data_IF_940235254782
#
_entry.id   IF_940235254782
#
_cell.length_a   1.000
_cell.length_b   1.000
_cell.length_c   1.000
_cell.angle_alpha   90.00
_cell.angle_beta   90.00
_cell.angle_gamma   90.00
#
_symmetry.space_group_name_H-M   'P 1'
#
loop_
_entity.id
_entity.type
_entity.pdbx_description
1 polymer ?
#
# COMPACT_ATOMS: atom_id res chain seq x y z
N UNK A 1 -17.48 1.00 -2.94
CA UNK A 1 -16.66 1.23 -2.40
C UNK A 1 -16.06 -0.07 -1.55
N UNK A 2 -16.79 -0.63 -0.45
CA UNK A 2 -16.46 -1.78 0.01
C UNK A 2 -16.06 -2.47 -0.66
N UNK A 3 -16.71 -3.47 -1.92
CA UNK A 3 -16.28 -4.21 -3.27
C UNK A 3 -15.15 -3.79 -3.50
N UNK A 4 -14.98 -3.13 -3.88
CA UNK A 4 -13.67 -2.33 -4.50
C UNK A 4 -12.57 -2.60 -3.63
N UNK A 5 -12.16 -2.34 -2.15
CA UNK A 5 -11.36 -2.10 -1.69
C UNK A 5 -11.00 -3.63 -1.34
N UNK A 6 -12.09 -4.78 -1.22
CA UNK A 6 -11.96 -6.29 -0.92
C UNK A 6 -11.19 -7.04 -2.41
N UNK A 7 -11.56 -5.96 -3.49
CA UNK A 7 -10.93 -6.93 -4.86
C UNK A 7 -10.10 -6.50 -5.06
N UNK A 8 -9.10 -5.10 -4.85
CA UNK A 8 -8.00 -4.90 -4.96
C UNK A 8 -7.04 -5.18 -3.77
N UNK A 9 -7.69 -5.11 -2.55
CA UNK A 9 -6.80 -5.81 -1.27
C UNK A 9 -6.14 -7.28 -1.90
N UNK A 10 -7.04 -7.84 -2.22
CA UNK A 10 -6.88 -9.58 -2.79
C UNK A 10 -6.01 -9.11 -3.77
N UNK A 11 -6.14 -8.75 -4.91
CA UNK A 11 -5.05 -8.65 -6.38
C UNK A 11 -3.78 -8.06 -5.32
N UNK A 12 -3.71 -7.02 -4.41
CA UNK A 12 -2.18 -6.64 -4.07
C UNK A 12 -1.43 -7.57 -3.13
N UNK A 13 -2.17 -8.80 -2.56
CA UNK A 13 -1.79 -9.81 -1.87
C UNK A 13 -1.45 -10.57 -3.19
N UNK A 14 -2.16 -11.11 -3.91
CA UNK A 14 -1.64 -11.52 -4.82
C UNK A 14 -0.24 -11.30 -5.33
N UNK A 15 0.03 -9.48 -6.08
CA UNK A 15 0.65 -9.33 -6.42
C UNK A 15 2.10 -9.69 -5.51
N UNK A 16 1.73 -9.17 -4.07
CA UNK A 16 2.66 -9.73 -3.02
C UNK A 16 3.30 -11.07 -3.81
N UNK A 17 2.40 -11.92 -3.07
CA UNK A 17 2.71 -13.50 -3.54
C UNK A 17 3.98 -13.54 -5.33
N UNK A 18 3.15 -12.91 -5.91
CA UNK A 18 4.15 -12.84 -7.62
C UNK A 18 5.58 -12.17 -6.95
N UNK A 19 5.78 -11.25 -6.31
CA UNK A 19 7.26 -10.63 -6.06
C UNK A 19 7.70 -11.46 -5.04
N UNK A 20 7.47 -12.23 -4.52
CA UNK A 20 8.03 -13.68 -3.72
C UNK A 20 8.61 -14.15 -4.29
N UNK A 21 7.95 -14.67 -5.54
CA UNK A 21 8.24 -15.78 -6.27
C UNK A 21 9.22 -15.37 -7.36
N UNK A 22 9.48 -14.16 -7.93
CA UNK A 22 10.48 -13.55 -8.67
C UNK A 22 11.43 -13.55 -7.79
N UNK A 23 11.76 -12.88 -6.65
CA UNK A 23 13.41 -12.70 -5.26
C UNK A 23 13.05 -13.93 -5.69
N UNK A 24 12.88 -15.13 -5.26
CA UNK A 24 13.10 -16.49 -4.98
C UNK A 24 13.44 -17.20 -6.67
N UNK A 25 12.82 -17.22 -7.61
CA UNK A 25 13.16 -18.05 -8.97
C UNK A 25 13.88 -16.91 -9.89
N UNK A 26 13.92 -15.53 -9.76
CA UNK A 26 14.55 -14.75 -10.65
C UNK A 26 16.19 -14.33 -10.20
N UNK A 27 16.09 -14.35 -8.32
CA UNK A 27 16.97 -13.67 -7.98
C UNK A 27 18.12 -14.64 -6.74
N UNK A 28 17.32 -15.40 -7.11
CA UNK A 28 17.85 -17.29 -6.56
C UNK A 28 18.15 -16.57 -4.89
N UNK A 29 16.79 -16.35 -4.14
CA UNK A 29 16.31 -15.84 -2.71
C UNK A 29 17.08 -14.73 -2.49
N UNK A 30 17.28 -13.98 -3.63
CA UNK A 30 18.78 -12.35 -3.09
C UNK A 30 19.80 -13.00 -2.35
N UNK A 31 20.39 -14.24 -3.02
CA UNK A 31 21.80 -14.75 -2.58
C UNK A 31 22.69 -13.76 -3.37
N UNK A 32 24.01 -13.44 -2.64
CA UNK A 32 25.04 -13.01 -3.28
C UNK A 32 24.43 -11.78 -3.49
N UNK A 33 23.05 -11.23 -3.49
CA UNK A 33 23.21 -9.90 -3.74
C UNK A 33 23.41 -8.52 -2.58
N UNK A 34 23.85 -7.71 -3.03
CA UNK A 34 24.93 -6.65 -2.26
C UNK A 34 23.26 -6.06 -1.63
N UNK A 35 24.08 -5.49 0.52
CA UNK A 35 22.58 -5.22 1.06
C UNK A 35 22.40 -4.63 0.74
N UNK A 36 22.13 -3.45 0.19
CA UNK A 36 21.27 -2.68 -0.25
C UNK A 36 20.02 -2.79 -0.68
N UNK A 37 20.25 -3.50 -2.38
CA UNK A 37 19.43 -3.94 -3.09
C UNK A 37 18.25 -4.71 -2.54
N UNK A 38 19.05 -6.08 -1.88
CA UNK A 38 18.56 -7.11 -0.89
C UNK A 38 17.30 -6.56 0.10
N UNK A 39 18.04 -5.27 0.72
CA UNK A 39 16.99 -4.54 1.45
C UNK A 39 15.74 -4.23 0.81
N UNK A 40 16.06 -3.50 0.07
CA UNK A 40 15.18 -2.74 -0.86
C UNK A 40 13.94 -3.70 -1.56
N UNK A 41 14.08 -4.74 -2.27
CA UNK A 41 13.36 -5.55 -2.56
C UNK A 41 12.17 -5.85 -1.77
N UNK A 42 12.68 -6.84 -0.19
CA UNK A 42 12.00 -6.91 1.01
C UNK A 42 11.17 -5.96 1.18
N UNK A 43 11.88 -4.96 1.18
CA UNK A 43 11.04 -3.77 2.24
C UNK A 43 9.54 -3.29 1.22
N UNK A 44 10.08 -3.21 -0.01
CA UNK A 44 9.03 -2.87 -1.22
C UNK A 44 7.77 -4.09 -0.88
N UNK A 45 8.30 -5.47 -0.93
CA UNK A 45 7.50 -6.46 -1.32
C UNK A 45 6.61 -6.32 0.00
N UNK A 46 7.20 -6.38 1.28
CA UNK A 46 6.52 -6.11 2.07
C UNK A 46 5.29 -4.60 2.26
N UNK A 47 5.77 -3.64 1.70
CA UNK A 47 4.71 -2.65 1.64
C UNK A 47 3.91 -2.94 0.34
N UNK A 48 3.85 -4.01 -0.54
CA UNK A 48 2.43 -4.07 -0.75
C UNK A 48 2.05 -4.81 -0.13
N UNK A 49 2.07 -5.59 0.40
CA UNK A 49 1.30 -6.65 1.49
C UNK A 49 0.58 -5.98 2.32
N UNK A 50 1.38 -5.10 3.07
CA UNK A 50 0.87 -3.81 3.80
C UNK A 50 -0.61 -3.16 3.82
N UNK A 51 -0.33 -2.62 1.95
CA UNK A 51 -1.09 -1.86 1.82
C UNK A 51 -2.25 -2.83 0.83
N UNK A 52 -2.28 -4.07 0.99
CA UNK A 52 -3.42 -4.97 0.93
C UNK A 52 -4.29 -5.59 2.13
N UNK A 53 -3.14 -5.94 2.73
CA UNK A 53 -3.90 -5.99 4.28
C UNK A 53 -5.02 -4.62 4.21
N UNK A 54 -4.39 -3.06 4.46
CA UNK A 54 -4.96 -2.07 4.55
C UNK A 54 -6.21 -2.44 4.03
N UNK A 55 -5.99 -2.17 2.41
CA UNK A 55 -7.40 -2.56 1.80
C UNK A 55 -8.57 -3.50 2.30
N UNK A 56 -7.95 -4.50 2.36
CA UNK A 56 -8.93 -5.93 3.38
C UNK A 56 -9.39 -5.50 4.27
N UNK A 57 -8.86 -5.03 5.31
CA UNK A 57 -9.41 -4.07 6.56
C UNK A 57 -10.42 -3.21 5.89
N UNK A 58 -10.15 -2.55 5.73
CA UNK A 58 -11.12 -0.95 5.43
C UNK A 58 -12.09 -2.02 4.58
N UNK A 59 -11.94 -2.65 3.43
CA UNK A 59 -12.86 -3.46 2.54
C UNK A 59 -14.20 -4.06 3.76
N UNK A 60 -13.11 -4.52 4.86
CA UNK A 60 -14.16 -5.71 5.66
C UNK A 60 -15.38 -4.35 6.35
N UNK A 61 -14.80 -3.14 7.17
CA UNK A 61 -15.31 -2.25 8.20
C UNK A 61 -15.93 -1.05 7.21
N UNK A 62 -15.93 -1.41 5.58
CA UNK A 62 -16.42 -0.06 4.87
C UNK A 62 -18.10 0.34 4.73
N UNK A 63 -18.31 1.26 6.04
CA UNK A 63 -19.51 2.08 5.81
C UNK A 63 -19.34 3.78 5.48
N UNK A 64 -20.30 4.26 4.40
CA UNK A 64 -20.31 5.10 4.14
C UNK A 64 -21.15 6.71 5.08
N UNK A 65 -20.04 7.39 5.35
CA UNK A 65 -20.43 8.54 6.37
C UNK A 65 -21.53 9.30 5.89
N UNK A 66 -22.39 9.34 6.67
CA UNK A 66 -24.01 10.37 6.93
C UNK A 66 -23.41 11.73 6.28
N UNK A 67 -22.55 12.35 7.01
CA UNK A 67 -22.15 13.38 6.42
C UNK A 67 -21.35 13.61 5.61
N UNK A 68 -21.83 14.89 5.03
CA UNK A 68 -21.16 15.28 3.96
C UNK A 68 -19.28 15.05 4.01
N UNK A 69 -19.19 16.74 5.18
CA UNK A 69 -17.70 16.42 5.23
C UNK A 69 -16.75 14.84 5.67
N UNK A 70 -17.48 14.41 6.17
CA UNK A 70 -16.73 12.79 6.42
C UNK A 70 -16.97 11.94 5.39
N UNK A 71 -17.93 11.89 4.79
CA UNK A 71 -17.61 11.16 3.15
C UNK A 71 -17.04 11.72 2.42
N UNK A 72 -16.66 13.13 2.20
CA UNK A 72 -15.57 13.34 1.35
C UNK A 72 -14.10 12.84 2.03
N UNK A 73 -13.54 13.29 3.29
CA UNK A 73 -12.39 12.72 4.54
C UNK A 73 -11.90 10.92 3.94
N UNK A 74 -13.34 10.40 3.71
CA UNK A 74 -13.38 8.91 3.57
C UNK A 74 -12.91 8.90 1.93
N UNK A 75 -13.39 9.38 1.16
CA UNK A 75 -13.45 9.04 -0.43
C UNK A 75 -11.79 9.60 -0.33
N UNK A 76 -11.47 10.80 -0.48
CA UNK A 76 -10.30 11.56 -0.59
C UNK A 76 -8.89 10.23 0.00
N UNK A 77 -9.37 9.91 1.43
CA UNK A 77 -8.23 9.02 2.03
C UNK A 77 -8.18 7.44 1.37
N UNK A 78 -9.40 7.20 0.68
CA UNK A 78 -9.81 5.81 0.06
C UNK A 78 -8.54 5.91 -1.59
N UNK A 79 -9.18 7.38 -2.07
CA UNK A 79 -7.79 7.63 -2.85
C UNK A 79 -6.74 7.32 -2.79
N UNK A 80 -6.57 8.47 -1.99
CA UNK A 80 -4.90 8.02 -1.67
C UNK A 80 -3.94 7.11 -1.06
N UNK A 81 -4.79 6.20 0.08
CA UNK A 81 -4.50 4.28 -0.33
C UNK A 81 -4.46 3.82 -1.51
N UNK A 82 -5.54 4.28 -2.10
CA UNK A 82 -5.06 2.96 -3.64
C UNK A 82 -4.60 3.75 -4.66
N UNK A 83 -3.85 4.42 -4.63
CA UNK A 83 -2.88 5.00 -5.35
C UNK A 83 -1.37 5.06 -5.09
N UNK A 84 -1.60 4.65 -3.45
CA UNK A 84 0.34 4.41 -2.91
C UNK A 84 0.34 2.89 -3.41
N UNK A 85 -0.23 1.83 -3.82
CA UNK A 85 0.60 0.29 -3.80
C UNK A 85 0.94 0.45 -5.32
N UNK A 86 0.92 1.41 -6.34
CA UNK A 86 1.52 1.83 -7.59
C UNK A 86 2.71 2.24 -7.34
N UNK A 87 3.10 3.16 -6.73
CA UNK A 87 4.53 3.53 -6.17
C UNK A 87 5.18 2.67 -5.48
N UNK A 88 4.67 1.60 -4.72
CA UNK A 88 5.14 0.57 -4.27
C UNK A 88 5.85 -0.85 -5.06
N UNK A 89 4.69 -0.99 -6.08
CA UNK A 89 4.90 -1.95 -7.11
C UNK A 89 6.01 -1.89 -8.41
N UNK A 90 6.41 0.07 -8.23
CA UNK A 90 6.63 0.32 -9.32
C UNK A 90 8.55 0.28 -8.59
N UNK A 91 8.11 0.74 -7.40
CA UNK A 91 9.02 0.89 -6.65
C UNK A 91 9.85 -0.86 -6.63
N UNK A 92 9.57 -1.96 -6.30
CA UNK A 92 10.00 -2.61 -6.07
C UNK A 92 10.48 -3.51 -7.52
N UNK A 93 10.47 -2.94 -8.81
CA UNK A 93 11.65 -2.98 -9.90
C UNK A 93 12.52 -2.48 -9.89
N UNK A 94 12.17 -0.98 -9.68
CA UNK A 94 13.05 -0.01 -10.23
C UNK A 94 14.22 0.84 -8.93
N UNK A 95 13.65 0.69 -7.64
CA UNK A 95 14.54 1.43 -6.93
C UNK A 95 15.94 0.79 -6.30
N UNK A 96 15.71 -1.00 -6.39
CA UNK A 96 17.31 -1.53 -6.20
C UNK A 96 18.27 -1.63 -7.05
N UNK A 97 17.88 -1.05 -8.15
CA UNK A 97 18.87 -0.67 -9.08
C UNK A 97 19.46 0.40 -9.19
N UNK A 98 18.70 1.10 -8.39
CA UNK A 98 19.19 2.69 -8.47
C UNK A 98 20.27 3.08 -7.44
N UNK A 99 21.48 3.87 -7.84
CA UNK A 99 22.71 3.97 -6.88
C UNK A 99 22.08 5.12 -5.62
N UNK A 100 22.92 4.20 -4.45
CA UNK A 100 22.56 4.69 -2.91
C UNK A 100 21.11 4.20 -2.89
N UNK A 101 21.12 4.78 -1.56
CA UNK A 101 19.46 4.58 -1.08
C UNK A 101 18.51 5.59 -1.44
N UNK A 102 18.65 6.40 -2.53
CA UNK A 102 17.75 7.28 -2.85
C UNK A 102 16.33 6.30 -3.85
N UNK A 103 15.54 6.68 -2.66
CA UNK A 103 13.95 5.59 -2.99
C UNK A 103 12.99 6.73 -3.11
N UNK A 104 12.66 7.38 -3.83
CA UNK A 104 11.50 8.52 -4.17
C UNK A 104 10.45 8.07 -4.57
N UNK A 105 9.68 6.68 -4.93
CA UNK A 105 8.85 6.05 -4.91
C UNK A 105 8.33 5.47 -3.79
N UNK A 106 8.85 4.77 -3.22
CA UNK A 106 8.44 4.20 -1.90
C UNK A 106 8.06 5.28 -1.06
N UNK A 107 8.85 6.70 -0.82
CA UNK A 107 8.76 7.63 -0.02
C UNK A 107 7.59 8.45 -0.30
N UNK A 108 6.80 8.26 -1.55
CA UNK A 108 6.00 8.91 -2.17
C UNK A 108 4.88 7.87 -1.39
N UNK A 109 4.79 6.56 -1.83
CA UNK A 109 3.57 5.64 -1.46
C UNK A 109 3.33 5.41 0.04
N UNK A 110 4.78 5.78 0.92
CA UNK A 110 4.18 5.67 2.48
C UNK A 110 3.66 7.19 2.86
N UNK A 111 4.04 8.34 2.56
CA UNK A 111 3.34 9.63 2.28
C UNK A 111 1.96 9.07 2.02
N UNK A 112 1.43 9.08 0.82
CA UNK A 112 0.19 8.54 0.34
C UNK A 112 -1.01 7.94 1.80
N UNK A 113 0.01 6.58 2.24
CA UNK A 113 -0.78 5.38 3.12
C UNK A 113 -1.17 6.44 4.04
N UNK A 114 0.20 6.79 4.42
CA UNK A 114 0.05 7.26 6.31
C UNK A 114 -1.35 8.27 5.99
N UNK A 115 -1.24 9.65 5.14
CA UNK A 115 -2.13 10.91 4.90
C UNK A 115 -3.48 9.99 4.91
N UNK A 116 -3.54 8.85 3.97
CA UNK A 116 -4.68 8.49 3.60
C UNK A 116 -5.40 7.47 4.65
N UNK A 117 -4.64 7.07 5.39
CA UNK A 117 -5.00 6.16 6.37
C UNK A 117 -5.57 7.66 7.51
N UNK A 118 -5.10 8.67 8.08
CA UNK A 118 -5.35 10.16 8.64
C UNK A 118 -6.68 10.03 8.51
N UNK A 119 -6.54 10.85 6.97
CA UNK A 119 -8.27 10.99 6.77
C UNK A 119 -9.55 9.54 6.81
N UNK A 120 -8.58 8.74 6.59
CA UNK A 120 -10.25 7.55 7.46
C UNK A 120 -10.36 7.78 8.84
N UNK A 121 -8.75 7.71 9.51
CA UNK A 121 -9.73 8.04 11.04
C UNK A 121 -10.43 9.00 11.61
N UNK A 122 -9.60 10.17 10.45
CA UNK A 122 -10.26 12.03 11.13
C UNK A 122 -12.04 11.49 10.74
N UNK A 123 -12.65 10.52 9.29
CA UNK A 123 -13.99 10.64 8.85
C UNK A 123 -14.48 9.11 10.16
N UNK A 124 -13.82 8.91 10.52
CA UNK A 124 -14.61 8.06 12.00
C UNK A 124 -14.73 8.56 13.19
N UNK A 125 -14.05 9.36 13.35
CA UNK A 125 -13.79 10.31 14.57
C UNK A 125 -15.09 11.42 14.85
N UNK A 126 -15.05 11.45 13.53
CA UNK A 126 -15.99 12.92 13.01
C UNK A 126 -17.97 12.36 13.14
N UNK A 127 -18.37 11.61 13.38
CA UNK A 127 -19.31 10.46 13.31
C UNK A 127 -20.03 11.12 14.94
N UNK A 128 -20.97 11.69 14.79
CA UNK A 128 -21.84 11.84 16.08
C UNK A 128 -22.25 10.54 16.13
N UNK A 129 -22.67 10.17 17.41
CA UNK A 129 -23.02 8.56 18.24
C UNK A 129 -24.78 8.93 17.63
N UNK A 130 -25.38 8.30 17.25
CA UNK A 130 -26.74 8.32 17.04
C UNK A 130 -27.31 8.07 18.89
#
# INVERSE_FOLDING_TARGET
MKRFHLIFGLMLVTIFLLTGQYMDRIHNHLQGMADGPRMLYRTRHIYILLAGLLHLGIGSYFKYRSERVGRILQLLGSLLITVAPIFFIIGFFQEPHLTGLYVPLSKHGIILIAIGTLLHLLSAINERPL
#
